data_IF_051321076187
#
_entry.id   IF_051321076187
#
_cell.length_a   1.000
_cell.length_b   1.000
_cell.length_c   1.000
_cell.angle_alpha   90.00
_cell.angle_beta   90.00
_cell.angle_gamma   90.00
#
_symmetry.space_group_name_H-M   'P 1'
#
loop_
_entity.id
_entity.type
_entity.pdbx_description
1 polymer ?
#
# COMPACT_ATOMS: atom_id res chain seq x y z
N UNK A 1 14.50 4.55 5.01
CA UNK A 1 14.64 4.22 3.53
C UNK A 1 13.38 3.27 4.02
N UNK A 2 12.79 2.69 2.80
CA UNK A 2 11.74 1.92 2.56
C UNK A 2 12.21 0.39 1.63
N UNK A 3 11.97 -0.49 1.97
CA UNK A 3 12.12 -1.71 1.37
C UNK A 3 10.42 -1.67 0.20
N UNK A 4 11.34 -1.94 -0.77
CA UNK A 4 9.83 -1.69 -2.30
C UNK A 4 10.30 -3.02 -3.32
N UNK A 5 9.11 -3.38 -3.44
CA UNK A 5 9.34 -4.66 -4.34
C UNK A 5 9.07 -3.91 -5.52
N UNK A 6 7.97 -3.27 -6.03
CA UNK A 6 7.79 -2.38 -7.16
C UNK A 6 7.31 -1.18 -7.16
N UNK A 7 7.13 -0.16 -8.30
CA UNK A 7 6.66 0.73 -8.23
C UNK A 7 5.74 0.92 -9.90
N UNK A 8 4.59 0.73 -9.91
CA UNK A 8 3.77 0.76 -11.19
C UNK A 8 2.85 1.60 -11.25
N UNK A 9 2.87 2.38 -12.34
CA UNK A 9 2.44 3.33 -12.48
C UNK A 9 1.14 3.73 -13.90
N UNK A 10 0.09 4.67 -13.21
CA UNK A 10 -0.97 4.48 -14.30
C UNK A 10 -1.77 2.94 -14.03
N UNK A 11 -1.92 2.22 -13.25
CA UNK A 11 -2.63 1.41 -12.60
C UNK A 11 -4.08 1.37 -12.06
N UNK A 12 -4.91 0.76 -12.36
CA UNK A 12 -6.25 1.02 -12.49
C UNK A 12 -6.62 -0.08 -11.39
N UNK A 13 -6.02 -0.66 -11.12
CA UNK A 13 -6.47 -2.30 -10.21
C UNK A 13 -6.22 -2.43 -8.96
N UNK A 14 -5.71 -1.06 -8.63
CA UNK A 14 -5.07 -0.81 -7.09
C UNK A 14 -6.35 0.46 -6.24
N UNK A 15 -7.27 0.15 -6.65
CA UNK A 15 -8.22 1.63 -5.79
C UNK A 15 -9.39 2.39 -7.57
N UNK A 16 -9.60 3.25 -7.11
CA UNK A 16 -10.35 3.75 -8.33
C UNK A 16 -9.48 4.76 -8.82
N UNK A 17 -10.30 5.03 -10.25
CA UNK A 17 -9.04 6.07 -11.19
C UNK A 17 -7.69 5.72 -11.57
N UNK A 18 -6.75 6.38 -11.65
CA UNK A 18 -5.63 6.00 -12.22
C UNK A 18 -4.50 6.29 -11.11
N UNK A 19 -3.71 4.83 -10.85
CA UNK A 19 -2.89 5.09 -9.72
C UNK A 19 -1.76 4.83 -10.03
N UNK A 20 -0.73 5.51 -9.14
CA UNK A 20 0.85 4.75 -9.14
C UNK A 20 0.54 4.05 -7.30
N UNK A 21 0.81 2.81 -7.80
CA UNK A 21 0.95 1.97 -6.91
C UNK A 21 2.38 1.38 -6.56
N UNK A 22 2.74 1.67 -5.29
CA UNK A 22 3.98 1.14 -4.50
C UNK A 22 3.35 0.17 -3.98
N UNK A 23 4.53 -0.92 -3.93
CA UNK A 23 4.35 -2.23 -3.68
C UNK A 23 5.23 -2.50 -2.48
N UNK A 24 4.97 -2.41 -1.52
CA UNK A 24 5.96 -2.84 0.22
C UNK A 24 6.27 -4.29 0.04
N UNK A 25 7.73 -4.44 0.25
CA UNK A 25 7.95 -5.37 0.83
C UNK A 25 8.10 -5.88 2.42
N UNK A 26 7.88 -7.21 2.79
CA UNK A 26 7.65 -7.48 3.98
C UNK A 26 6.05 -7.49 4.49
N UNK A 27 6.12 -8.55 5.12
CA UNK A 27 4.56 -8.75 5.92
C UNK A 27 4.28 -10.31 6.75
N UNK A 28 4.33 -9.53 7.38
CA UNK A 28 4.20 -10.71 8.62
C UNK A 28 3.05 -11.35 8.83
N UNK A 29 1.61 -11.35 8.07
CA UNK A 29 0.66 -12.01 8.37
C UNK A 29 0.20 -13.34 7.66
N UNK A 30 1.24 -13.52 6.47
CA UNK A 30 1.25 -14.70 6.20
C UNK A 30 -0.22 -15.01 5.64
N UNK A 31 -1.28 -14.57 5.09
CA UNK A 31 -2.55 -14.62 4.83
C UNK A 31 -3.01 -15.99 3.84
N UNK A 32 -3.27 -16.99 4.21
CA UNK A 32 -3.68 -18.43 3.03
C UNK A 32 -4.32 -17.72 2.23
N UNK A 33 -3.92 -17.84 0.84
CA UNK A 33 -4.50 -17.45 -0.55
C UNK A 33 -3.95 -16.01 -0.58
N UNK A 34 -2.91 -15.24 -0.26
CA UNK A 34 -1.94 -14.59 -0.31
C UNK A 34 -1.83 -13.97 -1.76
N UNK A 35 -2.31 -13.20 -2.59
CA UNK A 35 -1.99 -12.71 -4.32
C UNK A 35 -0.67 -12.57 -3.89
N UNK A 36 0.30 -12.46 -3.40
CA UNK A 36 1.34 -11.88 -3.53
C UNK A 36 2.38 -12.80 -2.66
N UNK A 37 2.47 -14.20 -2.34
CA UNK A 37 3.42 -14.81 -0.90
C UNK A 37 5.03 -13.79 -1.21
N UNK A 38 5.24 -13.57 -2.35
CA UNK A 38 6.65 -12.84 -2.40
C UNK A 38 7.12 -11.90 -1.52
N UNK A 39 5.97 -10.91 -1.29
CA UNK A 39 5.75 -9.67 -0.22
C UNK A 39 6.25 -10.06 0.88
N UNK A 40 6.07 -11.29 1.50
CA UNK A 40 6.20 -11.52 2.62
C UNK A 40 8.10 -11.27 3.08
N UNK A 41 8.89 -11.57 2.38
CA UNK A 41 10.40 -10.82 3.00
C UNK A 41 10.41 -10.01 2.20
N UNK A 42 10.84 -9.38 3.61
CA UNK A 42 11.54 -7.66 3.48
C UNK A 42 12.61 -7.53 2.53
N UNK A 43 13.78 -8.57 2.68
CA UNK A 43 14.73 -8.47 1.89
C UNK A 43 14.63 -8.68 0.65
N UNK A 44 13.20 -9.33 0.07
CA UNK A 44 13.16 -8.88 -1.86
C UNK A 44 13.26 -7.53 -2.46
N UNK A 45 13.05 -6.49 -1.16
CA UNK A 45 12.66 -5.10 -1.94
C UNK A 45 14.03 -4.73 -1.75
N UNK A 46 13.87 -3.53 -2.63
CA UNK A 46 14.98 -2.69 -3.21
C UNK A 46 14.38 -1.42 -1.82
N UNK A 47 15.87 -1.23 -1.02
CA UNK A 47 16.22 0.11 -0.29
C UNK A 47 15.92 1.09 -0.84
N UNK A 48 14.60 1.90 -0.87
CA UNK A 48 14.45 3.33 -1.67
C UNK A 48 14.52 4.49 -1.08
N UNK A 49 14.59 5.80 -0.69
CA UNK A 49 14.31 6.77 0.03
C UNK A 49 13.39 7.16 -0.40
N UNK A 50 12.89 7.68 0.82
CA UNK A 50 11.68 8.74 0.72
C UNK A 50 11.62 9.65 -0.47
N UNK A 51 12.58 10.43 -0.84
CA UNK A 51 12.56 11.29 -1.81
C UNK A 51 12.81 10.68 -2.99
N UNK A 52 13.21 9.72 -3.34
CA UNK A 52 13.49 8.60 -4.43
C UNK A 52 12.15 8.46 -4.77
N UNK A 53 11.32 8.03 -3.83
CA UNK A 53 10.16 7.74 -4.04
C UNK A 53 8.95 8.63 -4.51
N UNK A 54 9.58 9.55 -3.97
CA UNK A 54 8.37 10.64 -4.19
C UNK A 54 8.83 11.17 -5.68
N UNK A 55 9.63 11.93 -5.56
CA UNK A 55 10.20 12.24 -6.77
C UNK A 55 9.48 11.23 -8.04
N UNK A 56 9.37 9.95 -7.97
CA UNK A 56 8.20 9.16 -9.13
C UNK A 56 7.12 9.27 -8.92
N UNK A 57 6.35 9.29 -7.94
CA UNK A 57 4.76 9.90 -7.74
C UNK A 57 4.53 11.14 -7.89
N UNK A 58 5.44 12.21 -8.09
CA UNK A 58 5.49 13.56 -8.70
C UNK A 58 5.39 13.98 -10.07
N UNK A 59 6.24 13.06 -10.33
CA UNK A 59 6.32 12.89 -11.73
C UNK A 59 5.27 12.98 -12.66
N UNK A 60 4.10 12.04 -12.21
CA UNK A 60 2.94 12.00 -12.48
C UNK A 60 1.95 13.22 -12.03
N UNK A 61 1.32 14.03 -12.68
CA UNK A 61 0.31 14.91 -12.25
C UNK A 61 -1.17 14.50 -11.68
N UNK A 62 -1.32 13.21 -12.49
CA UNK A 62 -2.98 12.99 -11.99
C UNK A 62 -3.20 11.85 -11.43
N UNK A 63 -1.98 10.91 -11.75
CA UNK A 63 -2.65 9.96 -11.01
C UNK A 63 -2.26 9.95 -8.93
N UNK A 64 -3.24 9.35 -8.24
CA UNK A 64 -3.25 8.91 -6.62
C UNK A 64 -2.75 8.49 -6.61
N UNK A 65 -2.01 7.80 -5.28
CA UNK A 65 -1.34 6.97 -5.05
C UNK A 65 -1.91 5.94 -3.95
N UNK A 66 -1.36 4.70 -4.36
CA UNK A 66 -1.87 3.26 -3.78
C UNK A 66 -0.76 2.78 -2.85
N UNK A 67 -0.27 2.53 -1.41
CA UNK A 67 0.49 1.85 -1.17
C UNK A 67 0.21 0.16 -0.51
N UNK A 68 0.69 -0.76 -1.33
CA UNK A 68 0.27 -2.24 -1.13
C UNK A 68 1.67 -3.22 -1.29
N UNK A 69 1.06 -4.38 -1.89
CA UNK A 69 2.35 -5.34 -2.14
C UNK A 69 1.70 -5.96 -0.91
N UNK A 70 2.96 -6.21 0.38
CA UNK A 70 3.12 -6.98 1.36
C UNK A 70 2.30 -6.06 2.56
N UNK A 71 2.79 -5.48 3.71
CA UNK A 71 1.86 -5.01 4.79
C UNK A 71 2.53 -3.64 4.59
N UNK A 72 2.35 -2.18 4.35
CA UNK A 72 2.77 -0.91 4.44
C UNK A 72 3.12 -0.97 5.89
N UNK A 73 2.38 -1.13 6.95
CA UNK A 73 2.24 -1.29 8.36
C UNK A 73 3.23 -1.95 8.81
N UNK A 74 3.63 -2.73 7.95
CA UNK A 74 5.29 -3.30 8.83
C UNK A 74 6.50 -2.44 8.51
N UNK A 75 6.34 -1.30 7.81
CA UNK A 75 7.07 -0.20 8.01
C UNK A 75 6.50 1.09 8.32
N UNK A 76 5.92 1.19 9.23
CA UNK A 76 4.74 2.08 9.39
C UNK A 76 5.44 3.86 9.30
N UNK A 77 6.64 4.00 9.40
CA UNK A 77 7.32 5.48 9.77
C UNK A 77 7.96 5.76 8.47
N UNK A 78 8.07 4.66 7.61
CA UNK A 78 8.72 5.36 6.63
C UNK A 78 7.73 5.43 5.29
N UNK A 79 6.17 5.01 5.49
CA UNK A 79 5.23 4.85 5.03
C UNK A 79 4.25 6.56 5.10
N UNK A 80 4.17 6.26 6.32
CA UNK A 80 3.74 8.00 6.87
C UNK A 80 4.67 8.54 6.53
N UNK A 81 5.95 9.00 6.40
CA UNK A 81 6.84 10.18 5.75
C UNK A 81 6.14 10.21 4.47
N UNK A 82 6.70 9.21 4.09
CA UNK A 82 5.78 9.49 2.61
C UNK A 82 5.06 9.45 2.52
N UNK A 83 3.39 9.72 2.90
CA UNK A 83 2.43 9.91 2.36
C UNK A 83 1.94 11.93 3.28
N UNK A 84 2.83 11.55 4.28
CA UNK A 84 3.02 13.26 4.74
C UNK A 84 3.73 14.04 3.53
N UNK A 85 4.67 13.50 3.28
CA UNK A 85 5.28 14.42 2.02
C UNK A 85 4.45 14.92 0.51
N UNK A 86 3.69 13.77 0.23
CA UNK A 86 2.91 13.64 -0.75
C UNK A 86 1.79 14.74 -0.77
N UNK A 87 1.17 14.66 0.59
CA UNK A 87 0.10 15.32 1.11
C UNK A 87 0.59 17.27 1.38
N UNK A 88 1.54 16.98 1.11
CA UNK A 88 2.25 18.38 1.36
C UNK A 88 2.40 19.04 0.14
N UNK A 89 3.14 18.23 -0.59
CA UNK A 89 3.07 19.17 -1.92
C UNK A 89 2.57 18.43 -3.16
N UNK A 90 1.30 17.55 -3.19
CA UNK A 90 0.56 17.55 -4.07
C UNK A 90 -1.16 17.72 -3.47
N UNK A 91 -2.20 16.99 -4.61
CA UNK A 91 -3.36 17.08 -3.89
C UNK A 91 -3.85 15.88 -4.09
N UNK A 92 -3.12 14.91 -4.31
CA UNK A 92 -3.12 13.10 -4.49
C UNK A 92 -3.54 12.46 -3.37
N UNK A 93 -4.61 11.73 -3.45
CA UNK A 93 -5.10 10.91 -2.83
C UNK A 93 -4.33 10.09 -2.74
N UNK A 94 -4.16 9.30 -0.98
CA UNK A 94 -3.51 8.28 -0.45
C UNK A 94 -4.10 7.00 -0.15
N UNK A 95 -4.06 5.73 -0.44
CA UNK A 95 -4.53 5.04 0.08
C UNK A 95 -3.63 3.87 0.19
N UNK A 96 -4.03 3.11 1.18
CA UNK A 96 -3.24 1.86 1.27
C UNK A 96 -3.73 0.76 1.84
N UNK A 97 -3.20 -0.49 1.71
CA UNK A 97 -4.04 -1.83 2.21
C UNK A 97 -3.06 -2.66 3.37
N UNK A 98 -3.68 -3.19 4.46
CA UNK A 98 -2.82 -3.77 5.08
C UNK A 98 -3.70 -4.61 6.08
N UNK A 99 -2.89 -6.14 6.13
CA UNK A 99 -3.37 -7.25 7.14
C UNK A 99 -4.03 -6.85 7.89
N UNK A 100 -3.38 -6.03 9.02
CA UNK A 100 -3.92 -5.76 9.99
C UNK A 100 -5.11 -5.16 10.18
N UNK A 101 -5.49 -4.30 9.69
CA UNK A 101 -6.59 -3.65 9.49
C UNK A 101 -8.01 -4.93 9.37
N UNK A 102 -7.26 -5.48 8.49
CA UNK A 102 -8.43 -6.83 7.78
C UNK A 102 -8.92 -7.76 8.86
N UNK A 103 -8.15 -8.01 9.98
CA UNK A 103 -8.42 -8.50 11.37
C UNK A 103 -9.20 -8.12 11.76
N UNK A 104 -9.33 -6.73 12.31
CA UNK A 104 -10.18 -5.99 13.03
C UNK A 104 -11.96 -5.80 12.18
N UNK A 105 -11.93 -5.68 10.46
CA UNK A 105 -13.19 -5.13 10.18
C UNK A 105 -13.36 -7.20 9.83
N UNK A 106 -12.62 -7.85 9.94
CA UNK A 106 -13.49 -9.29 9.50
C UNK A 106 -14.30 -9.72 10.74
N UNK A 107 -13.85 -9.34 12.32
CA UNK A 107 -14.74 -9.03 13.56
C UNK A 107 -15.91 -8.18 12.96
N UNK A 108 -15.78 -6.86 12.63
CA UNK A 108 -16.84 -6.41 12.15
C UNK A 108 -17.86 -6.99 11.39
N UNK A 109 -16.92 -7.22 9.90
CA UNK A 109 -17.61 -8.23 9.33
C UNK A 109 -18.72 -9.26 9.68
N UNK A 110 -18.34 -10.31 10.68
CA UNK A 110 -18.84 -11.04 11.03
C UNK A 110 -20.57 -10.87 11.72
N UNK A 111 -20.04 -9.76 12.08
CA UNK A 111 -21.58 -9.10 13.19
C UNK A 111 -22.78 -8.40 11.70
N UNK A 112 -22.25 -7.87 10.38
CA UNK A 112 -22.61 -7.64 9.57
C UNK A 112 -22.61 -8.26 7.79
N UNK A 113 -22.40 -9.65 8.19
CA UNK A 113 -22.44 -10.73 7.17
C UNK A 113 -22.35 -9.88 5.64
N UNK A 114 -21.55 -9.03 5.63
CA UNK A 114 -20.38 -8.35 4.61
C UNK A 114 -19.00 -9.32 4.42
N UNK A 115 -19.18 -9.56 3.49
CA UNK A 115 -18.03 -10.96 2.67
C UNK A 115 -17.16 -10.00 2.01
N UNK A 116 -15.96 -9.14 2.54
CA UNK A 116 -14.76 -8.37 2.02
C UNK A 116 -13.90 -9.47 1.43
N UNK A 117 -13.63 -9.55 0.18
CA UNK A 117 -12.54 -10.17 -0.73
C UNK A 117 -11.24 -10.56 -0.30
N UNK A 118 -10.77 -11.35 -0.25
CA UNK A 118 -9.63 -11.86 1.04
C UNK A 118 -8.25 -10.64 0.69
N UNK A 119 -7.45 -10.11 1.48
CA UNK A 119 -6.18 -9.37 1.79
C UNK A 119 -6.10 -8.07 0.89
N UNK A 120 -7.11 -7.01 0.88
CA UNK A 120 -6.91 -5.98 0.25
C UNK A 120 -8.07 -5.02 0.44
N UNK A 121 -7.77 -4.47 1.61
CA UNK A 121 -8.93 -3.85 2.53
C UNK A 121 -8.27 -2.30 1.98
N UNK A 122 -8.42 -1.09 1.21
CA UNK A 122 -8.07 0.14 0.91
C UNK A 122 -8.49 0.96 2.01
N UNK A 123 -7.61 1.61 2.86
CA UNK A 123 -7.82 2.68 3.23
C UNK A 123 -7.26 4.19 3.01
N UNK A 124 -8.58 4.87 3.00
CA UNK A 124 -8.24 6.22 2.20
C UNK A 124 -7.45 7.48 3.06
N UNK A 125 -6.61 7.95 3.23
CA UNK A 125 -6.15 9.40 3.69
C UNK A 125 -6.68 10.71 3.23
#
# INVERSE_FOLDING_TARGET
MLSILDIIEDTTVDGPGFRTSIYAAGCPNRCPGCHNPESWDINRGRWMSTDEILAKVLADNFADVTFSGGDPMYQPEGFTELARAIKRQSRKKVARTSGAIQDILLRLCYVTHYRPNYCSMSMYW
#
